data_IF_123948049494
#
_entry.id   IF_123948049494
#
_cell.length_a   1.000
_cell.length_b   1.000
_cell.length_c   1.000
_cell.angle_alpha   90.00
_cell.angle_beta   90.00
_cell.angle_gamma   90.00
#
_symmetry.space_group_name_H-M   'P 1'
#
loop_
_entity.id
_entity.type
_entity.pdbx_description
1 polymer ?
#
# COMPACT_ATOMS: atom_id res chain seq x y z
N UNK A 1 12.57 -2.08 10.89
CA UNK A 1 10.81 -2.17 10.40
C UNK A 1 10.46 -2.13 11.96
N UNK A 2 10.13 -1.45 12.55
CA UNK A 2 8.62 -1.44 13.64
C UNK A 2 7.32 -2.08 13.66
N UNK A 3 6.85 -3.02 14.14
CA UNK A 3 5.40 -3.27 13.96
C UNK A 3 4.75 -2.15 14.76
N UNK A 4 3.61 -1.44 14.62
CA UNK A 4 3.22 -0.24 15.51
C UNK A 4 1.69 -1.34 15.77
N UNK A 5 1.53 -2.00 16.98
CA UNK A 5 0.11 -2.27 17.14
C UNK A 5 -0.35 -0.65 18.20
N UNK A 6 -1.25 -0.05 17.73
CA UNK A 6 -2.21 0.69 18.01
C UNK A 6 -1.54 1.55 19.17
N UNK A 7 -0.48 2.18 18.45
CA UNK A 7 0.37 3.86 19.52
C UNK A 7 -1.14 5.07 18.95
N UNK A 8 -1.08 6.07 19.62
CA UNK A 8 -2.16 6.86 19.24
C UNK A 8 -1.28 7.56 17.47
N UNK A 9 -0.14 7.88 17.47
CA UNK A 9 0.47 8.08 16.66
C UNK A 9 0.17 7.69 15.18
N UNK A 10 0.17 6.13 15.43
CA UNK A 10 0.06 5.31 14.06
C UNK A 10 -1.57 5.14 14.02
N UNK A 11 -2.43 5.12 15.05
CA UNK A 11 -4.07 5.48 15.09
C UNK A 11 -4.13 6.30 14.09
N UNK A 12 -3.64 7.58 14.40
CA UNK A 12 -3.76 8.78 13.49
C UNK A 12 -3.12 8.59 11.69
N UNK A 13 -2.35 7.92 11.58
CA UNK A 13 -1.69 7.42 10.35
C UNK A 13 -2.75 6.49 9.70
N UNK A 14 -2.87 5.87 10.68
CA UNK A 14 -3.99 4.63 9.79
C UNK A 14 -5.93 5.05 9.79
N UNK A 15 -6.27 6.10 10.71
CA UNK A 15 -7.67 7.09 10.67
C UNK A 15 -7.03 8.07 9.61
N UNK A 16 -5.95 8.49 9.10
CA UNK A 16 -5.64 9.29 7.70
C UNK A 16 -5.96 8.09 6.35
N UNK A 17 -5.38 7.10 6.83
CA UNK A 17 -5.54 6.03 5.20
C UNK A 17 -7.14 5.77 5.66
N UNK A 18 -7.59 4.78 6.35
CA UNK A 18 -8.96 4.47 6.72
C UNK A 18 -9.99 5.08 7.27
N UNK A 19 -9.78 6.47 7.87
CA UNK A 19 -11.33 6.98 8.10
C UNK A 19 -11.88 7.23 7.29
N UNK A 20 -11.78 7.54 6.05
CA UNK A 20 -13.12 8.00 5.10
C UNK A 20 -13.43 7.23 3.83
N UNK A 21 -12.36 6.41 4.13
CA UNK A 21 -11.77 5.42 3.36
C UNK A 21 -12.12 3.63 3.73
N UNK A 22 -13.52 3.78 3.93
CA UNK A 22 -14.45 2.51 3.71
C UNK A 22 -14.09 2.34 2.64
N UNK A 23 -12.87 1.40 2.25
CA UNK A 23 -12.83 1.31 0.72
C UNK A 23 -14.25 0.26 0.40
N UNK A 24 -15.26 0.85 -0.39
CA UNK A 24 -16.39 0.06 -0.29
C UNK A 24 -15.85 -1.87 -0.48
N UNK A 25 -15.56 -2.28 0.45
CA UNK A 25 -15.15 -3.32 -0.14
C UNK A 25 -16.17 -3.83 -1.34
N UNK A 26 -15.03 -4.64 -2.58
CA UNK A 26 -15.89 -4.73 -3.63
C UNK A 26 -16.44 -6.09 -2.68
N UNK A 27 -17.78 -5.70 -2.89
CA UNK A 27 -18.55 -6.64 -2.80
C UNK A 27 -18.49 -7.07 -4.49
N UNK A 28 -17.80 -8.47 -4.48
CA UNK A 28 -17.89 -9.17 -5.36
C UNK A 28 -19.15 -10.14 -5.50
N UNK A 29 -20.15 -9.94 -6.96
CA UNK A 29 -21.33 -10.05 -6.62
C UNK A 29 -21.01 -11.59 -6.44
N UNK A 30 -21.70 -11.74 -5.73
CA UNK A 30 -21.85 -13.74 -5.07
C UNK A 30 -21.28 -14.49 -6.00
N UNK A 31 -20.08 -14.80 -5.97
CA UNK A 31 -19.62 -15.86 -7.15
C UNK A 31 -20.34 -17.33 -6.68
N UNK A 32 -21.09 -18.00 -7.90
CA UNK A 32 -22.39 -18.50 -7.56
C UNK A 32 -21.80 -19.83 -7.11
N UNK A 33 -22.66 -20.70 -6.34
CA UNK A 33 -22.09 -21.39 -5.36
C UNK A 33 -21.32 -23.01 -5.95
N UNK A 34 -21.72 -22.89 -7.43
CA UNK A 34 -20.64 -23.84 -8.02
C UNK A 34 -19.51 -23.99 -8.21
N UNK A 35 -18.76 -22.11 -7.84
CA UNK A 35 -17.46 -22.07 -8.07
C UNK A 35 -16.73 -22.96 -6.82
N UNK A 36 -17.34 -22.82 -5.79
CA UNK A 36 -16.78 -23.58 -4.30
C UNK A 36 -16.38 -25.21 -4.49
N UNK A 37 -17.39 -25.96 -5.53
CA UNK A 37 -17.09 -27.29 -5.52
C UNK A 37 -15.60 -27.58 -6.41
N UNK A 38 -15.37 -26.17 -7.37
CA UNK A 38 -14.02 -27.06 -8.04
C UNK A 38 -12.80 -26.63 -6.98
N UNK A 39 -12.97 -25.92 -5.83
CA UNK A 39 -11.52 -25.56 -5.52
C UNK A 39 -10.74 -26.73 -4.99
N UNK A 40 -11.32 -27.91 -4.74
CA UNK A 40 -10.89 -29.33 -3.80
C UNK A 40 -10.57 -30.44 -4.27
N UNK A 41 -10.24 -30.47 -5.76
CA UNK A 41 -9.78 -31.28 -6.66
C UNK A 41 -8.71 -31.56 -7.81
N UNK A 42 -8.04 -30.62 -7.30
CA UNK A 42 -6.58 -30.95 -7.86
C UNK A 42 -5.61 -29.31 -7.97
N UNK A 43 -4.94 -29.22 -7.30
CA UNK A 43 -4.72 -27.34 -7.17
C UNK A 43 -3.93 -27.04 -7.98
N UNK A 44 -3.34 -28.03 -9.11
CA UNK A 44 -2.06 -27.35 -10.06
C UNK A 44 -2.58 -27.17 -11.11
N UNK A 45 -3.85 -27.66 -11.87
CA UNK A 45 -4.29 -27.86 -13.04
C UNK A 45 -5.26 -26.92 -13.41
N UNK A 46 -5.88 -26.44 -11.65
CA UNK A 46 -6.70 -25.66 -11.52
C UNK A 46 -6.19 -23.98 -11.66
N UNK A 47 -5.10 -24.09 -11.09
CA UNK A 47 -4.31 -22.53 -11.20
C UNK A 47 -3.72 -21.95 -12.46
N UNK A 48 -3.65 -22.87 -13.55
CA UNK A 48 -3.20 -23.21 -14.94
C UNK A 48 -4.57 -22.67 -16.00
N UNK A 49 -5.89 -23.50 -15.44
CA UNK A 49 -7.19 -23.33 -16.17
C UNK A 49 -7.37 -21.51 -15.48
N UNK A 50 -7.53 -21.46 -14.57
CA UNK A 50 -8.25 -20.34 -13.82
C UNK A 50 -7.32 -18.89 -14.23
N UNK A 51 -6.29 -18.99 -13.96
CA UNK A 51 -5.29 -18.16 -14.77
C UNK A 51 -5.88 -17.99 -16.50
N UNK A 52 -5.80 -19.17 -17.01
CA UNK A 52 -5.92 -19.13 -18.36
C UNK A 52 -7.56 -18.48 -18.90
N UNK A 53 -7.89 -18.54 -18.02
CA UNK A 53 -9.75 -18.30 -18.59
C UNK A 53 -9.84 -16.93 -17.70
N UNK A 54 -9.69 -16.50 -16.43
CA UNK A 54 -9.37 -14.89 -15.83
C UNK A 54 -9.01 -14.08 -17.12
N UNK A 55 -7.43 -14.35 -17.48
CA UNK A 55 -6.89 -14.03 -18.78
C UNK A 55 -7.76 -13.42 -19.74
N UNK A 56 -8.54 -14.86 -20.22
CA UNK A 56 -9.46 -14.71 -21.64
C UNK A 56 -10.52 -13.80 -21.47
N UNK A 57 -11.04 -13.86 -20.13
CA UNK A 57 -12.00 -12.88 -19.34
C UNK A 57 -11.62 -11.46 -19.45
N UNK A 58 -10.43 -11.32 -18.86
CA UNK A 58 -9.75 -9.88 -18.72
C UNK A 58 -9.76 -9.05 -20.31
N UNK A 59 -9.26 -9.74 -21.28
CA UNK A 59 -8.85 -9.08 -22.77
C UNK A 59 -10.87 -8.79 -23.37
N UNK A 60 -11.83 -8.99 -22.61
CA UNK A 60 -13.15 -8.94 -23.25
C UNK A 60 -13.82 -7.85 -22.19
N UNK A 61 -13.40 -7.04 -21.38
CA UNK A 61 -13.77 -6.54 -20.41
C UNK A 61 -12.89 -5.25 -20.13
N UNK A 62 -12.41 -4.51 -21.23
CA UNK A 62 -12.12 -3.22 -21.15
C UNK A 62 -12.13 -1.65 -20.55
N UNK A 63 -14.26 -2.02 -20.46
CA UNK A 63 -14.40 -1.39 -19.66
C UNK A 63 -14.39 -1.16 -17.99
N UNK A 64 -14.18 -2.48 -17.49
CA UNK A 64 -14.26 -2.84 -15.80
C UNK A 64 -12.45 -2.97 -15.61
N UNK A 65 -11.51 -2.72 -16.76
CA UNK A 65 -10.18 -2.78 -16.66
C UNK A 65 -9.91 -0.85 -16.15
N UNK A 66 -10.32 -0.22 -16.98
CA UNK A 66 -10.04 1.06 -16.90
C UNK A 66 -11.09 1.59 -15.92
N UNK A 67 -12.29 1.01 -15.56
CA UNK A 67 -12.82 1.61 -14.17
C UNK A 67 -12.06 1.25 -12.74
N UNK A 68 -11.86 -0.12 -12.88
CA UNK A 68 -10.36 -0.57 -11.87
C UNK A 68 -9.31 0.35 -11.83
N UNK A 69 -9.11 0.62 -12.78
CA UNK A 69 -7.87 1.33 -12.36
C UNK A 69 -7.73 2.84 -12.51
N UNK A 70 -8.66 3.68 -12.53
CA UNK A 70 -9.47 4.74 -11.95
C UNK A 70 -9.87 5.08 -10.77
N UNK A 71 -10.26 3.75 -9.91
CA UNK A 71 -10.71 3.87 -8.57
C UNK A 71 -9.69 3.94 -7.89
N UNK A 72 -8.50 3.00 -8.41
CA UNK A 72 -7.39 2.51 -7.50
C UNK A 72 -6.79 3.79 -7.34
N UNK A 73 -6.24 4.64 -8.78
CA UNK A 73 -5.84 6.05 -8.45
C UNK A 73 -6.54 7.03 -7.89
N UNK A 74 -8.14 7.11 -8.03
CA UNK A 74 -8.71 7.82 -7.12
C UNK A 74 -8.02 7.97 -5.54
N UNK A 75 -8.09 6.26 -5.04
CA UNK A 75 -7.72 5.99 -3.99
C UNK A 75 -6.22 6.82 -3.53
N UNK A 76 -5.46 6.41 -4.07
CA UNK A 76 -4.40 6.74 -4.53
C UNK A 76 -3.90 8.38 -4.21
N UNK A 77 -4.64 9.02 -4.74
CA UNK A 77 -4.93 10.50 -5.06
C UNK A 77 -5.44 10.96 -3.15
N UNK A 78 -6.28 10.14 -3.23
CA UNK A 78 -6.96 10.60 -2.06
C UNK A 78 -6.06 10.49 -0.34
N UNK A 79 -5.49 9.65 -0.63
CA UNK A 79 -4.13 9.67 0.38
C UNK A 79 -3.31 10.23 0.08
N UNK A 80 -2.81 10.64 -0.83
CA UNK A 80 -1.72 11.92 -0.68
C UNK A 80 -2.64 12.94 -0.57
N UNK A 81 -3.97 13.55 -1.12
CA UNK A 81 -4.47 14.62 -0.55
C UNK A 81 -4.58 14.82 1.16
N UNK A 82 -4.53 13.56 1.70
CA UNK A 82 -5.25 13.73 2.99
C UNK A 82 -4.07 13.99 3.78
N UNK A 83 -2.30 13.55 3.25
CA UNK A 83 -1.02 13.59 3.48
C UNK A 83 -0.40 14.92 3.37
N UNK A 84 -0.85 15.42 2.02
CA UNK A 84 -0.59 17.19 1.95
C UNK A 84 -1.43 18.02 2.78
N UNK A 85 -2.72 18.14 3.12
CA UNK A 85 -3.41 18.61 4.01
C UNK A 85 -2.82 18.57 5.62
N UNK A 86 -2.61 17.45 6.20
CA UNK A 86 -2.35 17.02 7.33
C UNK A 86 -1.36 17.39 7.38
N UNK A 87 -0.26 17.27 6.73
CA UNK A 87 1.36 17.97 6.40
C UNK A 87 1.38 18.97 7.19
N UNK A 88 2.40 19.19 8.05
CA UNK A 88 2.85 20.44 8.66
C UNK A 88 4.28 21.52 8.42
N UNK A 89 4.99 20.27 7.61
CA UNK A 89 6.17 20.95 7.41
C UNK A 89 6.02 21.55 6.00
N UNK A 90 7.12 22.48 5.90
CA UNK A 90 7.03 23.62 4.51
C UNK A 90 7.76 21.98 3.45
N UNK A 91 8.29 20.99 3.86
CA UNK A 91 8.91 20.13 2.57
C UNK A 91 7.63 19.26 1.88
N UNK A 92 6.56 18.87 3.00
CA UNK A 92 5.27 18.42 2.84
C UNK A 92 4.39 19.37 2.25
N UNK A 93 4.39 20.49 2.19
CA UNK A 93 3.55 21.70 1.81
C UNK A 93 3.74 22.31 0.58
N UNK A 94 5.16 22.56 0.47
CA UNK A 94 5.73 23.58 -0.70
C UNK A 94 6.34 22.61 -1.70
N UNK A 95 7.12 21.80 -0.96
CA UNK A 95 7.75 20.92 -2.06
C UNK A 95 7.43 19.56 -2.52
N UNK A 96 5.98 19.21 -2.23
CA UNK A 96 5.57 17.75 -1.89
C UNK A 96 5.80 16.69 -1.90
N UNK A 97 7.14 16.46 -0.92
CA UNK A 97 8.19 15.70 -0.89
C UNK A 97 7.16 14.34 0.11
N UNK A 98 7.04 13.97 -0.44
CA UNK A 98 5.89 12.44 -0.45
C UNK A 98 5.36 11.54 -1.43
N UNK A 99 4.71 10.55 -0.91
CA UNK A 99 4.11 9.32 -2.46
C UNK A 99 3.66 8.61 -1.38
N UNK A 100 2.03 8.39 -2.28
CA UNK A 100 1.56 6.68 -1.99
C UNK A 100 0.88 6.08 -3.38
N UNK A 101 1.26 5.04 -2.54
CA UNK A 101 1.28 3.98 -3.65
C UNK A 101 -0.06 2.83 -2.68
N UNK A 102 -0.23 1.73 -3.73
CA UNK A 102 -0.90 1.10 -3.56
C UNK A 102 -0.10 -0.50 -4.45
N UNK A 103 0.10 -1.32 -3.85
CA UNK A 103 0.83 -2.36 -4.24
C UNK A 103 -0.13 -4.06 -4.10
N UNK A 104 -0.13 -4.94 -5.01
CA UNK A 104 -0.83 -6.07 -4.55
C UNK A 104 -0.22 -7.22 -3.40
N UNK A 105 -0.80 -7.88 -2.91
CA UNK A 105 -0.31 -8.73 -2.17
C UNK A 105 1.20 -9.22 -2.22
N UNK A 106 1.06 -9.51 -3.45
CA UNK A 106 3.03 -10.44 -3.85
C UNK A 106 3.28 -8.84 -4.00
N UNK A 107 3.34 -8.17 -3.76
CA UNK A 107 4.08 -6.70 -3.61
C UNK A 107 4.68 -5.70 -4.67
N UNK A 108 3.74 -6.53 -6.02
CA UNK A 108 3.90 -5.44 -7.37
C UNK A 108 3.18 -4.01 -7.15
N UNK A 109 3.75 -3.26 -7.89
CA UNK A 109 3.46 -1.53 -7.89
C UNK A 109 1.84 -1.99 -8.74
N UNK A 110 0.53 -1.41 -8.20
CA UNK A 110 -0.84 -1.62 -8.54
C UNK A 110 -1.36 -0.24 -8.92
N UNK A 111 -0.80 0.81 -8.65
CA UNK A 111 -1.09 1.77 -8.82
C UNK A 111 -0.81 3.15 -8.09
N UNK A 112 0.22 4.43 -8.06
CA UNK A 112 0.07 5.39 -7.31
C UNK A 112 -0.18 6.69 -7.80
N UNK A 113 -0.60 7.51 -6.63
CA UNK A 113 -0.69 8.90 -6.74
C UNK A 113 0.21 9.87 -8.10
N UNK A 114 0.50 10.60 -8.42
CA UNK A 114 1.08 11.67 -9.21
C UNK A 114 2.08 12.38 -8.20
N UNK A 115 3.56 11.83 -8.09
CA UNK A 115 4.43 12.09 -6.64
C UNK A 115 6.27 12.04 -7.64
N UNK A 116 6.95 12.60 -6.74
CA UNK A 116 8.26 11.98 -7.17
C UNK A 116 8.65 10.53 -7.85
N UNK A 117 9.39 10.68 -8.90
CA UNK A 117 9.30 9.18 -9.22
C UNK A 117 10.02 8.28 -8.86
N UNK A 118 11.26 9.04 -8.15
CA UNK A 118 12.34 8.11 -6.79
C UNK A 118 11.56 7.76 -6.17
N UNK A 119 10.38 7.99 -5.87
CA UNK A 119 9.53 7.15 -4.53
C UNK A 119 8.67 6.27 -4.81
N UNK A 120 8.11 6.21 -5.89
CA UNK A 120 7.11 5.39 -6.76
C UNK A 120 7.62 4.31 -7.37
N UNK A 121 8.73 4.52 -8.18
CA UNK A 121 9.46 3.69 -8.96
C UNK A 121 10.62 2.49 -8.38
N UNK A 122 10.85 2.98 -7.71
CA UNK A 122 12.24 2.09 -6.70
C UNK A 122 11.90 2.15 -5.52
N UNK A 123 11.38 1.11 -4.29
CA UNK A 123 11.39 0.66 -3.17
C UNK A 123 10.34 0.30 -2.47
N UNK A 124 8.94 0.47 -3.05
CA UNK A 124 8.22 0.45 -2.44
C UNK A 124 7.49 -1.36 -2.46
N UNK A 125 8.13 -1.91 -3.62
CA UNK A 125 7.90 -3.31 -3.13
C UNK A 125 9.34 -4.14 -2.87
N UNK A 126 10.31 -3.42 -3.02
CA UNK A 126 11.11 -4.06 -1.51
C UNK A 126 10.81 -3.48 -0.40
N UNK A 127 10.48 -2.79 0.12
CA UNK A 127 10.15 -2.63 1.73
C UNK A 127 8.75 -3.32 2.08
N UNK A 128 7.62 -3.66 1.19
CA UNK A 128 6.75 -4.55 1.44
C UNK A 128 6.82 -6.06 1.42
N UNK A 129 7.81 -6.36 0.61
CA UNK A 129 8.24 -7.69 0.55
C UNK A 129 9.38 -8.00 2.16
N UNK A 130 9.92 -6.89 2.57
CA UNK A 130 11.14 -7.11 3.72
C UNK A 130 10.10 -7.24 5.19
N UNK A 131 8.89 -6.56 4.72
CA UNK A 131 8.11 -6.39 5.91
C UNK A 131 7.46 -7.59 5.96
N UNK A 132 7.27 -8.33 5.12
CA UNK A 132 6.58 -9.81 4.65
C UNK A 132 7.99 -10.77 5.18
N UNK A 133 8.58 -10.41 5.34
CA UNK A 133 9.76 -11.38 5.54
C UNK A 133 10.33 -11.34 7.34
N UNK A 134 9.86 -9.71 7.57
CA UNK A 134 10.40 -10.12 8.94
C UNK A 134 8.61 -10.28 9.84
N UNK A 135 7.69 -10.34 9.41
CA UNK A 135 6.15 -10.43 9.81
C UNK A 135 5.31 -11.61 9.16
N UNK A 136 6.09 -12.99 8.93
CA UNK A 136 4.90 -12.84 8.34
C UNK A 136 3.66 -13.14 8.15
N UNK A 137 3.37 -13.42 9.37
CA UNK A 137 1.68 -13.18 10.16
C UNK A 137 1.45 -11.54 10.18
N UNK A 138 0.54 -11.12 8.63
CA UNK A 138 -0.08 -10.17 8.63
C UNK A 138 -1.61 -9.92 9.25
N UNK A 139 -1.71 -9.11 10.02
CA UNK A 139 -3.11 -8.94 11.14
C UNK A 139 -4.00 -7.58 10.57
N UNK A 140 -5.22 -7.70 10.14
CA UNK A 140 -5.95 -6.49 10.53
C UNK A 140 -5.55 -5.50 11.41
N UNK A 141 -5.51 -4.16 11.13
CA UNK A 141 -5.00 -2.87 11.57
C UNK A 141 -3.58 -3.43 11.85
N UNK A 142 -2.85 -4.22 11.65
CA UNK A 142 -1.17 -4.30 11.41
C UNK A 142 -0.89 -2.50 10.58
N UNK A 143 -0.17 -1.91 11.18
CA UNK A 143 0.42 -0.31 10.25
C UNK A 143 2.40 -0.79 10.71
N UNK A 144 2.92 -0.58 9.99
CA UNK A 144 4.31 -0.56 9.88
C UNK A 144 5.13 0.40 9.18
N UNK A 145 6.52 1.03 10.75
CA UNK A 145 7.16 2.13 9.94
C UNK A 145 8.51 1.54 9.72
N UNK A 146 8.69 2.25 8.38
CA UNK A 146 9.99 1.46 7.30
C UNK A 146 10.68 2.81 7.59
N UNK A 147 11.84 2.63 7.55
CA UNK A 147 13.33 3.65 6.85
C UNK A 147 14.39 3.46 6.57
N UNK A 148 14.34 2.39 6.46
CA UNK A 148 15.86 1.92 5.61
C UNK A 148 15.92 1.84 4.36
N UNK A 149 17.30 2.03 4.01
CA UNK A 149 17.46 2.01 2.41
C UNK A 149 18.19 1.16 1.90
N UNK A 150 18.51 0.43 3.15
CA UNK A 150 19.28 -1.22 2.95
C UNK A 150 18.40 -1.88 2.43
N UNK A 151 16.85 -1.21 2.86
CA UNK A 151 15.45 -2.25 2.09
C UNK A 151 14.72 -1.83 1.59
N UNK A 152 14.98 -0.57 0.39
CA UNK A 152 14.20 -0.09 -0.38
C UNK A 152 13.67 0.87 -0.39
N UNK A 153 14.17 2.01 0.93
CA UNK A 153 13.97 3.40 0.90
C UNK A 153 14.75 4.34 0.56
N UNK A 154 14.32 5.27 -0.13
CA UNK A 154 14.80 6.44 -0.38
C UNK A 154 16.66 7.07 0.08
N UNK A 155 15.89 6.82 1.38
CA UNK A 155 17.30 7.50 2.95
C UNK A 155 16.27 7.22 4.45
N UNK A 156 17.07 7.99 4.93
CA UNK A 156 16.23 7.52 6.48
C UNK A 156 15.42 8.76 7.10
N UNK A 157 15.54 9.60 6.17
CA UNK A 157 14.71 10.63 6.16
C UNK A 157 13.46 10.41 5.62
N UNK A 158 13.07 10.04 4.98
CA UNK A 158 12.00 8.85 4.60
C UNK A 158 10.93 8.22 4.96
N UNK A 159 10.34 8.74 6.11
CA UNK A 159 9.30 7.73 6.41
C UNK A 159 7.93 6.97 5.73
N UNK A 160 8.29 5.57 5.48
CA UNK A 160 7.22 4.83 5.60
C UNK A 160 6.16 4.24 6.21
N UNK A 161 5.01 4.28 5.99
CA UNK A 161 3.71 3.56 7.04
C UNK A 161 3.33 2.81 5.54
N UNK A 162 3.52 1.45 6.05
CA UNK A 162 3.13 0.28 5.35
C UNK A 162 1.78 -0.46 5.59
N UNK A 163 1.06 -0.28 5.31
CA UNK A 163 -0.54 -0.87 5.59
C UNK A 163 -1.03 -2.49 4.86
N UNK A 164 -1.22 -3.85 5.31
CA UNK A 164 -1.68 -4.49 4.69
C UNK A 164 -3.32 -4.03 4.80
N UNK A 165 -3.75 -4.78 3.96
CA UNK A 165 -5.40 -4.56 3.90
C UNK A 165 -5.54 -6.48 3.66
N UNK A 166 -6.30 -6.09 4.71
CA UNK A 166 -6.71 -7.92 4.98
C UNK A 166 -8.08 -7.58 5.13
N UNK A 167 -8.95 -8.83 4.20
CA UNK A 167 -10.16 -8.70 4.14
C UNK A 167 -11.13 -9.62 4.95
N UNK A 168 -12.32 -9.61 5.01
CA UNK A 168 -13.13 -10.31 6.34
C UNK A 168 -12.77 -11.63 6.56
N UNK A 169 -12.26 -12.52 5.39
CA UNK A 169 -11.84 -13.52 5.57
C UNK A 169 -10.42 -13.92 6.22
N UNK A 170 -9.59 -12.71 6.20
CA UNK A 170 -8.32 -13.04 6.82
C UNK A 170 -7.58 -13.26 6.05
N UNK A 171 -7.85 -12.45 4.25
CA UNK A 171 -6.74 -12.90 3.12
C UNK A 171 -6.46 -11.32 3.03
N UNK A 172 -5.11 -11.19 2.72
CA UNK A 172 -4.19 -10.11 2.48
C UNK A 172 -4.50 -9.94 0.71
N UNK A 173 -4.58 -8.71 0.53
CA UNK A 173 -5.69 -8.57 -0.49
C UNK A 173 -4.84 -7.55 -1.40
N UNK A 174 -3.86 -6.40 -0.60
CA UNK A 174 -2.86 -5.67 -0.77
C UNK A 174 -2.45 -4.74 -0.22
N UNK A 175 -1.39 -4.04 -0.09
CA UNK A 175 -0.47 -3.24 0.53
C UNK A 175 -0.77 -1.73 0.32
N UNK A 176 -0.99 -0.88 0.80
CA UNK A 176 -1.04 0.80 0.71
C UNK A 176 0.41 0.90 1.80
N UNK A 177 1.10 1.89 1.26
CA UNK A 177 2.05 2.76 1.39
C UNK A 177 2.15 3.82 1.31
N UNK A 178 2.38 4.72 2.05
CA UNK A 178 2.64 6.34 2.28
C UNK A 178 4.09 6.73 2.96
N UNK A 179 4.85 7.88 1.75
CA UNK A 179 5.92 7.53 2.06
C UNK A 179 5.97 9.38 2.45
N UNK A 180 6.87 9.94 3.58
CA UNK A 180 7.09 11.24 3.52
C UNK A 180 8.44 11.39 3.81
N UNK A 181 9.11 12.69 2.86
CA UNK A 181 9.76 13.50 4.08
C UNK A 181 9.86 14.33 5.11
N UNK A 182 10.68 13.96 6.03
CA UNK A 182 10.99 14.48 7.19
C UNK A 182 11.91 15.65 7.40
N UNK A 183 11.32 17.26 7.70
CA UNK A 183 11.65 18.51 7.54
C UNK A 183 13.03 18.12 8.64
N UNK A 184 12.88 17.52 9.66
CA UNK A 184 13.71 17.27 11.22
C UNK A 184 13.31 15.43 11.80
N UNK A 185 14.38 15.38 12.15
CA UNK A 185 14.34 13.60 12.11
C UNK A 185 15.10 13.88 13.85
N UNK A 186 14.41 14.94 14.59
CA UNK A 186 15.33 15.05 16.11
C UNK A 186 16.86 15.04 16.16
N UNK A 187 17.39 15.56 15.09
CA UNK A 187 18.77 16.27 15.76
C UNK A 187 19.06 17.42 16.36
N UNK A 188 20.32 17.52 17.11
CA UNK A 188 21.01 18.75 17.40
C UNK A 188 20.32 20.29 16.98
N UNK A 189 20.79 20.20 15.83
CA UNK A 189 19.47 21.68 15.09
C UNK A 189 18.41 20.64 14.35
N UNK A 190 17.36 21.53 14.34
CA UNK A 190 16.25 21.50 13.10
C UNK A 190 16.32 21.12 11.91
N UNK A 191 16.96 20.01 11.19
CA UNK A 191 18.06 19.33 10.34
C UNK A 191 17.54 17.88 9.59
N UNK A 192 17.04 17.35 8.60
CA UNK A 192 16.67 15.84 7.51
C UNK A 192 18.08 15.20 8.03
N UNK A 193 19.47 16.03 7.77
CA UNK A 193 20.63 15.86 7.83
C UNK A 193 21.99 16.33 8.48
N UNK A 194 22.34 15.62 9.57
CA UNK A 194 23.34 16.39 10.48
C UNK A 194 24.47 16.88 9.65
N UNK A 195 24.51 18.36 9.99
CA UNK A 195 26.36 18.32 9.03
C UNK A 195 27.08 18.15 9.54
N UNK A 196 28.37 17.89 8.83
CA UNK A 196 29.38 17.39 9.80
C UNK A 196 30.57 18.14 10.08
#
# INVERSE_FOLDING_TARGET
ICRCSTSNAVKTWSLILLSDTAIPIIRYPRVRPRLKLYLLQDSAKLKDRFLVETAKNWERDGARMAILSNRLEAIARRMQNTLFRTGRSGVLNTAHDFSCVILTADCRLLSAAESLPIHVMIGPDIMAREVKTHHPELKRGDAFLHNSPYHGNSHPADHCTIVPVIDDNGVHRLTVLAKAHQADCGNSEPTTYMGH
#
